data_IF_605765623853
#
_entry.id   IF_605765623853
#
_cell.length_a   1.000
_cell.length_b   1.000
_cell.length_c   1.000
_cell.angle_alpha   90.00
_cell.angle_beta   90.00
_cell.angle_gamma   90.00
#
_symmetry.space_group_name_H-M   'P 1'
#
loop_
_entity.id
_entity.type
_entity.pdbx_description
1 polymer ?
#
# COMPACT_ATOMS: atom_id res chain seq x y z
N UNK A 1 -10.05 -6.39 15.39
CA UNK A 1 -11.51 -5.66 15.84
C UNK A 1 -11.88 -5.56 17.13
N UNK A 2 -11.50 -6.51 17.77
CA UNK A 2 -12.60 -7.20 19.44
C UNK A 2 -11.37 -5.84 20.13
N UNK A 3 -10.32 -5.69 20.45
CA UNK A 3 -10.16 -4.56 21.28
C UNK A 3 -10.10 -3.31 20.70
N UNK A 4 -10.54 -3.03 19.33
CA UNK A 4 -10.81 -1.42 19.00
C UNK A 4 -12.41 -1.61 19.47
N UNK A 5 -13.64 -2.26 19.29
CA UNK A 5 -14.71 -2.35 20.10
C UNK A 5 -14.86 -2.35 21.05
N UNK A 6 -13.18 -3.12 21.99
CA UNK A 6 -13.67 -2.98 23.99
C UNK A 6 -12.81 -1.34 24.27
N UNK A 7 -12.20 -0.56 22.99
CA UNK A 7 -11.65 0.64 23.27
C UNK A 7 -12.64 2.09 23.10
N UNK A 8 -13.87 1.38 22.45
CA UNK A 8 -14.82 2.30 22.13
C UNK A 8 -15.63 2.57 23.66
N UNK A 9 -16.23 3.83 23.71
CA UNK A 9 -17.36 4.17 24.39
C UNK A 9 -18.45 3.36 24.72
N UNK A 10 -19.02 2.47 23.38
CA UNK A 10 -20.30 1.73 23.25
C UNK A 10 -20.00 0.62 22.21
N UNK A 11 -19.46 -0.57 23.22
CA UNK A 11 -18.69 -1.58 22.62
C UNK A 11 -19.65 -2.56 21.76
N UNK A 12 -20.56 -2.95 22.89
CA UNK A 12 -21.98 -3.38 22.26
C UNK A 12 -22.43 -2.91 21.11
N UNK A 13 -22.48 -1.52 20.53
CA UNK A 13 -22.81 -0.77 19.36
C UNK A 13 -22.02 -0.73 18.13
N UNK A 14 -20.90 -0.99 18.59
CA UNK A 14 -19.69 -0.83 17.68
C UNK A 14 -19.41 -2.19 16.82
N UNK A 15 -19.86 -3.34 18.05
CA UNK A 15 -19.71 -4.41 17.48
C UNK A 15 -20.95 -5.03 16.44
N UNK A 16 -22.62 -4.50 17.09
CA UNK A 16 -23.11 -4.98 15.97
C UNK A 16 -23.16 -4.21 14.92
N UNK A 17 -22.76 -2.69 14.60
CA UNK A 17 -22.92 -2.36 13.48
C UNK A 17 -21.48 -2.78 12.23
N UNK A 18 -20.59 -3.64 12.91
CA UNK A 18 -19.40 -4.25 11.88
C UNK A 18 -20.24 -5.32 11.65
N UNK A 19 -21.35 -6.45 12.25
CA UNK A 19 -21.60 -7.28 12.59
C UNK A 19 -23.01 -7.66 11.82
N UNK A 20 -23.81 -6.87 11.14
CA UNK A 20 -24.78 -6.19 10.45
C UNK A 20 -24.35 -6.79 9.04
N UNK A 21 -23.23 -6.62 8.38
CA UNK A 21 -22.83 -7.36 7.33
C UNK A 21 -21.29 -8.00 7.22
N UNK A 22 -21.09 -8.21 8.28
CA UNK A 22 -19.84 -9.25 8.72
C UNK A 22 -20.10 -9.79 10.01
N UNK A 23 -21.36 -11.02 10.12
CA UNK A 23 -21.33 -11.44 11.33
C UNK A 23 -20.73 -12.73 11.58
N UNK A 24 -19.69 -13.57 10.68
CA UNK A 24 -18.80 -14.01 10.85
C UNK A 24 -17.89 -13.92 11.70
N UNK A 25 -17.59 -14.51 12.77
CA UNK A 25 -16.46 -14.75 13.69
C UNK A 25 -15.13 -14.26 13.23
N UNK A 26 -14.33 -15.09 12.08
CA UNK A 26 -13.45 -14.47 11.53
C UNK A 26 -13.52 -13.07 10.52
N UNK A 27 -14.37 -12.73 10.49
CA UNK A 27 -14.27 -11.29 10.01
C UNK A 27 -13.75 -10.39 11.45
N UNK A 28 -13.84 -10.58 12.69
CA UNK A 28 -13.13 -9.87 13.36
C UNK A 28 -11.78 -10.16 13.33
N UNK A 29 -10.85 -11.11 13.02
CA UNK A 29 -9.71 -11.01 12.58
C UNK A 29 -9.32 -10.94 11.05
N UNK A 30 -10.63 -9.76 10.01
CA UNK A 30 -10.07 -9.62 8.79
C UNK A 30 -9.60 -8.21 9.07
N UNK A 31 -8.40 -8.40 8.24
CA UNK A 31 -7.85 -6.94 7.78
C UNK A 31 -8.87 -5.89 6.42
N UNK A 32 -9.80 -6.07 6.42
CA UNK A 32 -10.78 -4.75 6.01
C UNK A 32 -12.19 -5.12 6.94
N UNK A 33 -13.13 -4.05 6.45
CA UNK A 33 -14.86 -3.98 6.72
C UNK A 33 -15.60 -3.93 5.45
N UNK A 34 -16.83 -4.16 5.88
CA UNK A 34 -17.73 -3.81 4.71
C UNK A 34 -17.78 -2.82 3.10
N UNK A 35 -17.25 -1.64 4.27
CA UNK A 35 -17.30 -0.59 3.65
C UNK A 35 -16.23 -0.64 2.27
N UNK A 36 -15.42 -1.07 2.25
CA UNK A 36 -13.78 -0.92 1.41
C UNK A 36 -14.03 -2.56 0.83
N UNK A 37 -14.12 -3.35 1.53
CA UNK A 37 -13.73 -4.88 1.13
C UNK A 37 -12.10 -5.49 0.99
N UNK A 38 -12.00 -6.40 0.83
CA UNK A 38 -10.80 -7.03 0.52
C UNK A 38 -9.54 -6.28 -0.34
N UNK A 39 -10.23 -6.07 -1.20
CA UNK A 39 -9.27 -5.52 -2.29
C UNK A 39 -8.80 -4.24 -1.94
N UNK A 40 -9.75 -3.27 -1.11
CA UNK A 40 -9.50 -1.27 -1.67
C UNK A 40 -9.44 -1.13 -0.30
N UNK A 41 -9.57 -1.76 0.62
CA UNK A 41 -8.84 -1.44 2.63
C UNK A 41 -7.74 -0.54 2.24
N UNK A 42 -8.06 0.81 2.19
CA UNK A 42 -6.63 1.90 2.60
C UNK A 42 -5.51 1.42 3.54
N UNK A 43 -6.32 0.68 4.52
CA UNK A 43 -5.23 0.42 5.82
C UNK A 43 -4.50 -1.03 5.46
N UNK A 44 -5.23 -1.66 4.94
CA UNK A 44 -4.44 -3.31 4.28
C UNK A 44 -3.35 -2.55 3.27
N UNK A 45 -3.59 -1.70 2.40
CA UNK A 45 -2.84 -1.34 1.29
C UNK A 45 -1.71 -0.96 1.73
N UNK A 46 -2.06 0.38 2.79
CA UNK A 46 -0.54 1.14 3.51
C UNK A 46 0.00 -0.32 4.12
N UNK A 47 -0.53 -1.42 4.80
CA UNK A 47 0.21 -2.00 5.60
C UNK A 47 1.03 -2.85 5.02
N UNK A 48 0.74 -3.41 3.10
CA UNK A 48 1.62 -4.37 2.58
C UNK A 48 2.16 -3.20 2.14
N UNK A 49 2.22 -2.15 1.55
CA UNK A 49 2.75 -1.32 0.89
C UNK A 49 4.47 -1.14 1.91
N UNK A 50 4.18 -0.78 3.04
CA UNK A 50 5.10 -0.95 4.16
C UNK A 50 6.14 -2.44 4.54
N UNK A 51 5.50 -3.10 4.38
CA UNK A 51 5.82 -4.46 4.41
C UNK A 51 7.11 -4.91 3.24
N UNK A 52 6.49 -4.38 1.90
CA UNK A 52 7.30 -4.32 0.85
C UNK A 52 8.31 -3.56 0.47
N UNK A 53 8.08 -2.12 0.61
CA UNK A 53 8.98 -1.45 0.76
C UNK A 53 9.83 -0.38 2.28
N UNK A 54 9.26 -0.98 3.12
CA UNK A 54 9.74 -0.33 4.51
C UNK A 54 9.39 0.44 4.92
N UNK A 55 9.52 1.34 6.40
CA UNK A 55 8.81 2.64 6.68
C UNK A 55 9.00 3.60 5.59
N UNK A 56 8.67 4.98 6.14
CA UNK A 56 8.48 6.00 5.05
C UNK A 56 9.82 6.84 4.45
N UNK A 57 10.60 6.83 5.85
CA UNK A 57 12.30 7.17 5.72
C UNK A 57 12.71 6.16 4.09
N UNK A 58 12.09 4.73 4.56
CA UNK A 58 13.29 3.76 3.25
C UNK A 58 12.37 3.92 2.01
N UNK A 59 10.74 4.26 2.49
CA UNK A 59 10.29 4.53 0.78
C UNK A 59 10.72 5.79 0.11
N UNK A 60 11.36 6.89 0.89
CA UNK A 60 11.79 8.69 0.27
C UNK A 60 12.99 7.99 -0.17
N UNK A 61 13.72 7.35 0.43
CA UNK A 61 15.04 7.25 -0.15
C UNK A 61 14.94 5.82 -1.26
N UNK A 62 14.25 5.33 -1.39
CA UNK A 62 13.71 4.43 -2.70
C UNK A 62 13.25 5.46 -4.07
N UNK A 63 12.55 6.20 -3.76
CA UNK A 63 12.13 7.14 -4.77
C UNK A 63 13.07 8.30 -5.30
N UNK A 64 14.30 8.95 -4.14
CA UNK A 64 15.44 9.38 -4.13
C UNK A 64 16.25 8.45 -5.46
N UNK A 65 16.76 7.21 -5.15
CA UNK A 65 17.24 6.33 -6.03
C UNK A 65 16.99 5.77 -6.92
N UNK A 66 15.78 5.99 -7.02
CA UNK A 66 14.94 6.23 -8.49
C UNK A 66 15.00 7.34 -9.04
N UNK A 67 14.73 8.09 -9.05
CA UNK A 67 15.19 9.71 -9.31
C UNK A 67 16.62 9.28 -9.86
N UNK A 68 17.64 9.21 -8.97
CA UNK A 68 18.98 8.49 -9.72
C UNK A 68 18.94 7.98 -10.85
N UNK A 69 18.22 7.21 -10.76
CA UNK A 69 17.99 6.09 -11.69
C UNK A 69 17.40 6.79 -13.09
N UNK A 70 16.99 7.66 -12.89
CA UNK A 70 16.30 8.57 -14.24
C UNK A 70 16.98 9.48 -14.87
N UNK A 71 18.12 9.87 -13.98
CA UNK A 71 19.55 10.82 -14.85
C UNK A 71 20.16 9.76 -15.53
N UNK A 72 20.49 8.59 -14.66
CA UNK A 72 21.26 7.59 -15.90
C UNK A 72 20.43 6.91 -17.12
N UNK A 73 19.24 7.22 -16.91
CA UNK A 73 18.14 7.01 -17.97
C UNK A 73 18.06 8.09 -19.22
N UNK A 74 18.35 8.59 -18.95
CA UNK A 74 18.43 9.85 -19.44
C UNK A 74 19.56 9.96 -20.38
N UNK A 75 20.89 9.70 -19.52
CA UNK A 75 21.88 9.80 -19.84
C UNK A 75 22.20 9.00 -21.24
N UNK A 76 21.76 7.38 -21.24
CA UNK A 76 21.68 6.33 -21.83
C UNK A 76 20.86 6.36 -23.17
N UNK A 77 19.93 7.64 -22.89
CA UNK A 77 18.82 7.99 -23.84
C UNK A 77 19.25 8.80 -25.02
N UNK A 78 20.53 10.52 -24.53
CA UNK A 78 20.77 10.55 -25.43
C UNK A 78 22.46 9.96 -25.88
N UNK A 79 22.62 8.94 -25.09
CA UNK A 79 23.81 8.42 -25.92
C UNK A 79 23.54 7.43 -26.79
N UNK A 80 21.99 6.93 -26.56
CA UNK A 80 21.21 6.33 -27.94
C UNK A 80 21.11 6.99 -28.93
N UNK A 81 20.51 8.16 -28.69
CA UNK A 81 20.09 9.46 -29.74
C UNK A 81 21.69 9.80 -30.64
N UNK A 82 22.59 9.94 -30.07
CA UNK A 82 23.59 10.82 -30.03
C UNK A 82 24.49 9.20 -31.51
N UNK A 83 24.62 7.83 -31.58
CA UNK A 83 24.74 6.79 -31.87
C UNK A 83 23.94 6.63 -33.06
N UNK A 84 22.62 7.47 -33.07
CA UNK A 84 22.19 7.39 -34.49
C UNK A 84 20.78 6.81 -34.03
N UNK A 85 20.51 6.60 -33.56
CA UNK A 85 19.16 5.89 -32.29
C UNK A 85 18.79 4.23 -32.97
N UNK A 86 19.87 3.44 -33.33
CA UNK A 86 19.87 2.46 -34.10
C UNK A 86 20.26 1.31 -32.69
N UNK A 87 19.27 0.30 -32.58
CA UNK A 87 18.84 -0.97 -31.81
C UNK A 87 20.26 -1.75 -31.82
N UNK A 88 20.93 -1.86 -33.10
CA UNK A 88 22.07 -2.88 -33.26
C UNK A 88 23.11 -1.60 -34.59
N UNK A 89 24.13 -2.25 -33.18
CA UNK A 89 25.27 -1.26 -34.09
C UNK A 89 26.16 -2.18 -35.11
#
# INVERSE_FOLDING_TARGET
WLDQFNLSYDPDTAIAFHDETLPAEPAKMAHFCSMCGPKFCSMAISQNIRKKFGDEAAQEKLVADAQSIAAGMQQMSQKFRDGGSKLYQ
#
